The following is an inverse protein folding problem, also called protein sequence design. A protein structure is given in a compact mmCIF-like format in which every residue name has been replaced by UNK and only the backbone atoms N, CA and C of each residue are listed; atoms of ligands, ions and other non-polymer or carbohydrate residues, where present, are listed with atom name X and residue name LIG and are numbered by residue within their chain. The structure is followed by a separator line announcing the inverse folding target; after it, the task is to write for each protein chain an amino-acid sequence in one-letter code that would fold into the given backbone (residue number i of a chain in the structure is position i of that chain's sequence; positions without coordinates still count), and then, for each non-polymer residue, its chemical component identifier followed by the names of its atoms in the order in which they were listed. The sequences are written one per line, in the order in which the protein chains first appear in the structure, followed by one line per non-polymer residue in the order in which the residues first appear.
data_IF_314269618523
#
_entry.id   IF_314269618523
#
_cell.length_a   1.000
_cell.length_b   1.000
_cell.length_c   1.000
_cell.angle_alpha   90.00
_cell.angle_beta   90.00
_cell.angle_gamma   90.00
#
_symmetry.space_group_name_H-M   'P 1'
#
loop_
_entity.id
_entity.type
_entity.pdbx_description
1 polymer ?
#
# COMPACT_ATOMS: atom_id res chain seq x y z
N UNK A 1 15.23 53.05 82.95
CA UNK A 1 14.93 53.82 81.09
C UNK A 1 15.64 52.15 81.27
N UNK A 2 14.84 51.89 79.77
CA UNK A 2 14.98 50.59 79.05
C UNK A 2 14.62 49.09 79.61
N UNK A 3 13.19 48.54 79.73
CA UNK A 3 12.43 48.07 78.82
C UNK A 3 13.18 46.63 78.02
N UNK A 4 12.30 45.62 78.40
CA UNK A 4 12.00 44.57 77.52
C UNK A 4 12.87 44.10 76.47
N UNK A 5 13.04 43.12 76.47
CA UNK A 5 13.12 42.15 75.26
C UNK A 5 12.38 40.94 75.58
N UNK A 6 12.13 40.28 74.99
CA UNK A 6 11.03 38.90 74.61
C UNK A 6 11.76 37.46 74.34
N UNK A 7 11.12 36.31 74.85
CA UNK A 7 10.95 35.20 74.22
C UNK A 7 9.56 35.16 73.22
N UNK A 8 9.80 34.12 72.29
CA UNK A 8 8.65 32.76 71.92
C UNK A 8 9.69 31.82 71.60
N UNK A 9 9.21 30.68 72.06
CA UNK A 9 8.24 29.46 71.65
C UNK A 9 8.95 29.41 70.10
N UNK A 10 8.77 27.88 69.70
CA UNK A 10 8.54 26.55 70.13
C UNK A 10 9.19 26.11 68.82
N UNK A 11 9.23 24.83 68.82
CA UNK A 11 9.51 23.08 67.93
C UNK A 11 10.44 23.03 67.25
N UNK A 12 10.82 21.47 67.69
CA UNK A 12 10.68 20.67 66.79
C UNK A 12 11.78 18.93 67.37
N UNK A 13 10.58 18.00 67.15
CA UNK A 13 10.36 16.74 67.84
C UNK A 13 11.31 15.49 67.50
N UNK A 14 11.77 14.55 67.88
CA UNK A 14 11.96 13.24 68.22
C UNK A 14 12.35 12.33 67.44
N UNK A 15 13.53 11.61 67.75
CA UNK A 15 13.39 9.97 67.25
C UNK A 15 14.70 9.40 66.43
N UNK A 16 15.91 9.04 67.54
CA UNK A 16 15.83 7.35 67.39
C UNK A 16 15.75 6.25 66.28
N UNK A 17 17.20 5.64 66.62
CA UNK A 17 16.86 4.13 66.62
C UNK A 17 17.52 3.33 65.43
N UNK A 18 19.26 2.70 65.14
CA UNK A 18 19.13 1.60 64.90
C UNK A 18 18.87 0.77 63.52
N UNK A 19 20.37 0.61 63.10
CA UNK A 19 20.16 0.08 61.71
C UNK A 19 20.50 -1.10 61.83
N UNK A 20 19.15 -2.59 61.48
CA UNK A 20 19.52 -3.63 60.99
C UNK A 20 19.46 -3.88 59.37
N UNK A 21 20.20 -5.48 59.42
CA UNK A 21 20.56 -5.44 57.92
C UNK A 21 19.38 -6.16 56.59
N UNK A 22 19.44 -5.41 56.02
CA UNK A 22 18.77 -5.86 54.70
C UNK A 22 19.19 -7.90 54.12
N UNK A 23 18.01 -8.31 53.92
CA UNK A 23 17.89 -9.75 53.53
C UNK A 23 17.57 -9.84 51.69
N UNK A 24 18.29 -10.42 51.40
CA UNK A 24 17.94 -10.22 49.74
C UNK A 24 16.84 -10.55 49.00
N UNK A 25 15.78 -10.41 49.11
CA UNK A 25 14.73 -10.38 47.53
C UNK A 25 14.77 -11.34 46.46
N UNK A 26 14.52 -12.37 46.74
CA UNK A 26 14.67 -13.36 45.54
C UNK A 26 13.67 -12.41 43.95
N UNK A 27 14.18 -11.82 43.22
CA UNK A 27 13.74 -11.18 42.09
C UNK A 27 13.26 -12.44 41.36
N UNK A 28 12.00 -12.80 41.38
CA UNK A 28 11.52 -13.95 40.92
C UNK A 28 11.40 -13.52 39.26
N UNK A 29 11.76 -13.53 37.82
CA UNK A 29 12.08 -12.84 36.69
C UNK A 29 10.43 -13.36 36.29
N UNK A 30 10.09 -12.58 35.43
CA UNK A 30 8.55 -12.36 34.64
C UNK A 30 8.16 -14.32 34.09
N UNK A 31 9.47 -14.20 33.32
CA UNK A 31 8.98 -15.69 32.97
C UNK A 31 9.12 -17.41 34.44
N UNK A 32 9.98 -16.73 35.12
CA UNK A 32 9.47 -17.65 36.33
C UNK A 32 8.27 -17.78 36.88
N UNK A 33 7.09 -16.07 37.40
CA UNK A 33 6.14 -15.97 37.72
C UNK A 33 5.07 -17.16 36.43
N UNK A 34 5.29 -16.60 35.05
CA UNK A 34 4.84 -17.25 34.09
C UNK A 34 4.76 -18.92 33.93
N UNK A 35 5.59 -19.27 34.28
CA UNK A 35 6.34 -20.97 34.25
C UNK A 35 5.77 -21.24 35.66
N UNK A 36 5.70 -20.72 36.73
CA UNK A 36 4.83 -21.01 37.77
C UNK A 36 3.15 -21.12 37.61
N UNK A 37 2.72 -20.18 36.95
CA UNK A 37 1.67 -19.74 36.91
C UNK A 37 0.67 -21.29 35.45
N UNK A 38 1.59 -21.16 35.02
CA UNK A 38 1.52 -22.31 33.54
C UNK A 38 1.34 -23.36 34.36
N UNK A 39 2.24 -23.79 35.82
CA UNK A 39 2.34 -25.19 36.07
C UNK A 39 1.40 -25.66 36.98
N UNK A 40 0.26 -24.47 36.93
CA UNK A 40 -0.26 -24.90 38.09
C UNK A 40 -2.04 -24.33 37.81
N UNK A 41 -1.66 -24.35 36.24
CA UNK A 41 -3.24 -24.44 35.06
C UNK A 41 -3.66 -26.10 35.24
N UNK A 42 -5.00 -26.11 35.49
CA UNK A 42 -5.17 -27.62 34.85
C UNK A 42 -4.91 -27.92 33.43
N UNK A 43 -4.76 -29.30 32.91
CA UNK A 43 -4.67 -29.91 31.87
C UNK A 43 -5.74 -29.56 30.68
N UNK A 44 -7.05 -29.34 30.93
CA UNK A 44 -7.58 -29.07 29.99
C UNK A 44 -7.94 -27.16 30.01
N UNK A 45 -7.70 -25.97 31.08
CA UNK A 45 -7.44 -24.86 30.62
C UNK A 45 -5.94 -24.75 29.90
N UNK A 46 -4.89 -25.44 30.12
CA UNK A 46 -3.74 -25.36 28.94
C UNK A 46 -4.21 -25.67 27.92
N UNK A 47 -4.76 -26.83 27.56
CA UNK A 47 -5.38 -26.90 26.10
C UNK A 47 -6.15 -26.20 25.65
N UNK A 48 -7.23 -25.08 25.94
CA UNK A 48 -7.91 -23.93 25.43
C UNK A 48 -6.96 -23.50 25.26
N UNK A 49 -6.13 -23.24 26.24
CA UNK A 49 -4.72 -21.70 25.97
C UNK A 49 -3.55 -21.87 24.55
N UNK A 50 -3.06 -23.32 24.30
CA UNK A 50 -2.45 -23.78 23.79
C UNK A 50 -2.24 -22.88 22.20
N UNK A 51 -3.76 -23.50 21.75
CA UNK A 51 -4.10 -23.42 20.40
C UNK A 51 -3.99 -21.55 19.95
N UNK A 52 -4.31 -20.74 20.89
CA UNK A 52 -4.42 -19.55 20.52
C UNK A 52 -2.94 -18.67 21.06
N UNK A 53 -1.98 -19.31 21.98
CA UNK A 53 -0.85 -19.43 21.96
C UNK A 53 0.19 -19.13 20.86
N UNK A 54 0.23 -20.76 20.62
CA UNK A 54 0.05 -21.63 19.01
C UNK A 54 -0.05 -20.45 17.68
N UNK A 55 -0.98 -19.98 17.91
CA UNK A 55 -1.55 -18.68 16.95
C UNK A 55 -0.92 -17.44 16.39
N UNK A 56 -0.66 -16.91 17.97
CA UNK A 56 -0.06 -15.40 18.22
C UNK A 56 1.48 -15.78 17.86
N UNK A 57 2.39 -16.88 18.11
CA UNK A 57 3.68 -17.30 17.98
C UNK A 57 3.98 -17.93 16.75
N UNK A 58 3.05 -18.50 16.07
CA UNK A 58 3.11 -18.60 14.52
C UNK A 58 2.59 -17.58 13.49
N UNK A 59 1.95 -16.56 14.24
CA UNK A 59 2.09 -15.07 13.42
C UNK A 59 3.08 -14.16 13.65
N UNK A 60 4.36 -14.70 15.15
CA UNK A 60 5.26 -13.28 15.13
C UNK A 60 6.01 -14.41 14.23
N UNK A 61 6.09 -15.48 14.05
CA UNK A 61 7.19 -16.10 13.26
C UNK A 61 7.13 -16.19 11.48
N UNK A 62 5.62 -15.80 11.12
CA UNK A 62 5.23 -16.03 9.86
C UNK A 62 6.54 -15.40 8.69
N UNK A 63 7.09 -15.57 8.12
CA UNK A 63 7.81 -15.22 6.98
C UNK A 63 6.76 -14.58 5.88
N UNK A 64 6.71 -13.51 5.70
CA UNK A 64 5.76 -12.96 4.61
C UNK A 64 5.77 -13.79 3.26
N UNK A 65 4.36 -14.19 3.00
CA UNK A 65 4.69 -14.84 1.89
C UNK A 65 4.74 -14.37 0.57
N UNK A 66 4.94 -14.32 -0.79
CA UNK A 66 4.96 -14.16 -1.74
C UNK A 66 3.98 -12.89 -2.09
N UNK A 67 2.83 -12.74 -1.62
CA UNK A 67 1.41 -11.90 -1.85
C UNK A 67 1.49 -10.65 -0.74
N UNK A 68 2.30 -10.89 0.38
CA UNK A 68 2.42 -9.71 1.23
C UNK A 68 3.95 -8.95 0.79
N UNK A 69 4.87 -9.44 0.54
CA UNK A 69 6.24 -8.76 -0.16
C UNK A 69 5.72 -7.85 -1.18
N UNK A 70 4.81 -7.95 -1.97
CA UNK A 70 4.03 -6.97 -3.27
C UNK A 70 2.82 -6.82 -2.48
N UNK A 71 2.68 -5.83 -1.39
CA UNK A 71 1.55 -4.91 -1.12
C UNK A 71 0.45 -4.65 -2.62
N UNK A 72 -0.46 -5.05 -2.88
CA UNK A 72 -1.43 -4.57 -3.43
C UNK A 72 -1.73 -3.42 -4.00
N UNK A 73 -1.04 -2.82 -5.21
CA UNK A 73 -0.81 -1.17 -5.08
C UNK A 73 -2.30 -0.30 -4.83
N UNK A 74 -1.91 1.05 -3.98
CA UNK A 74 -2.60 1.96 -3.40
C UNK A 74 -3.86 2.23 -4.81
N UNK A 75 -5.00 2.04 -4.41
CA UNK A 75 -5.66 2.77 -5.38
C UNK A 75 -4.84 4.40 -6.00
N UNK A 76 -4.60 4.54 -6.78
CA UNK A 76 -3.59 5.64 -7.45
C UNK A 76 -4.84 6.42 -7.82
N UNK A 77 -4.40 7.88 -7.79
CA UNK A 77 -5.25 9.12 -8.20
C UNK A 77 -6.60 8.83 -9.22
N UNK A 78 -7.53 8.13 -9.18
CA UNK A 78 -8.06 8.25 -10.51
C UNK A 78 -8.45 9.17 -11.00
N UNK A 79 -8.56 10.41 -9.94
CA UNK A 79 -9.00 11.70 -10.84
C UNK A 79 -7.92 12.30 -11.76
N UNK A 80 -6.70 12.27 -11.30
CA UNK A 80 -5.16 13.00 -12.02
C UNK A 80 -5.35 12.15 -13.44
N UNK A 81 -5.38 10.30 -12.97
CA UNK A 81 -5.46 9.58 -14.49
C UNK A 81 -6.33 10.05 -15.49
N UNK A 82 -7.50 10.23 -15.19
CA UNK A 82 -8.78 11.01 -16.09
C UNK A 82 -8.34 12.04 -16.60
N UNK A 83 -8.02 13.28 -16.00
CA UNK A 83 -7.61 14.35 -16.66
C UNK A 83 -6.42 14.02 -17.52
N UNK A 84 -5.64 13.35 -16.99
CA UNK A 84 -4.07 13.55 -18.05
C UNK A 84 -4.66 12.45 -19.21
N UNK A 85 -5.35 11.39 -18.97
CA UNK A 85 -5.98 10.72 -20.27
C UNK A 85 -6.65 12.25 -21.28
N UNK A 86 -7.21 12.69 -20.92
CA UNK A 86 -8.42 13.78 -21.57
C UNK A 86 -7.24 14.86 -22.34
N UNK A 87 -6.04 14.89 -21.19
CA UNK A 87 -5.19 15.97 -22.09
C UNK A 87 -4.42 14.93 -23.39
N UNK A 88 -4.05 13.71 -23.00
CA UNK A 88 -3.59 13.03 -24.33
C UNK A 88 -4.61 12.76 -25.60
N UNK A 89 -5.92 12.22 -24.85
CA UNK A 89 -6.89 12.42 -26.38
C UNK A 89 -7.42 14.10 -26.90
N UNK A 90 -6.85 15.55 -26.13
CA UNK A 90 -7.08 16.71 -26.85
C UNK A 90 -5.82 16.81 -27.45
N UNK A 91 -4.76 16.48 -27.50
CA UNK A 91 -3.10 16.29 -28.21
C UNK A 91 -3.53 15.62 -29.55
N UNK A 92 -3.82 14.24 -29.05
CA UNK A 92 -4.19 13.46 -29.94
C UNK A 92 -5.04 12.66 -30.35
N UNK A 93 -6.23 13.42 -31.14
CA UNK A 93 -7.89 12.63 -31.19
C UNK A 93 -7.67 11.36 -32.31
N UNK A 94 -6.77 11.23 -33.35
CA UNK A 94 -6.59 10.51 -33.51
C UNK A 94 -5.58 8.78 -33.08
N UNK A 95 -5.10 9.33 -32.42
CA UNK A 95 -4.69 7.90 -31.49
C UNK A 95 -5.62 7.62 -30.08
N UNK A 96 -5.80 8.72 -29.28
CA UNK A 96 -6.60 8.27 -27.78
C UNK A 96 -7.93 8.78 -28.06
N UNK A 97 -8.83 8.01 -27.79
CA UNK A 97 -10.45 8.42 -27.43
C UNK A 97 -10.58 9.03 -26.23
N UNK A 98 -11.58 9.91 -26.17
CA UNK A 98 -11.50 10.52 -24.85
C UNK A 98 -12.35 9.89 -23.90
N UNK A 99 -11.89 10.30 -22.70
CA UNK A 99 -12.86 9.20 -21.49
C UNK A 99 -14.30 9.60 -21.31
N UNK A 100 -15.14 8.36 -21.29
CA UNK A 100 -16.39 8.49 -21.42
C UNK A 100 -17.34 8.53 -22.86
N UNK A 101 -16.14 8.40 -24.39
CA UNK A 101 -16.49 8.70 -25.62
C UNK A 101 -16.95 7.35 -25.39
N UNK A 102 -18.08 6.64 -26.52
CA UNK A 102 -18.64 5.43 -27.14
C UNK A 102 -17.91 4.94 -27.91
N UNK A 103 -17.06 5.72 -28.81
CA UNK A 103 -16.34 5.09 -29.47
C UNK A 103 -15.70 3.99 -28.97
N UNK A 104 -15.44 2.72 -29.92
CA UNK A 104 -14.44 1.37 -29.27
C UNK A 104 -12.88 2.18 -29.37
N UNK A 105 -12.40 1.73 -28.14
CA UNK A 105 -10.66 2.00 -28.56
C UNK A 105 -10.16 1.59 -29.43
N UNK A 106 -8.46 2.50 -29.94
CA UNK A 106 -8.00 2.04 -30.98
C UNK A 106 -7.23 1.41 -30.21
N UNK A 107 -6.45 0.41 -31.56
CA UNK A 107 -5.25 -0.35 -31.15
C UNK A 107 -4.09 0.49 -30.68
N UNK A 108 -3.47 0.81 -30.28
CA UNK A 108 -2.20 1.80 -29.96
C UNK A 108 -0.58 0.54 -30.47
N UNK A 109 0.46 1.43 -31.30
CA UNK A 109 1.31 1.82 -31.39
C UNK A 109 2.40 0.82 -30.45
N UNK A 110 3.10 -0.19 -30.63
CA UNK A 110 3.95 -1.08 -29.54
C UNK A 110 4.91 0.23 -29.46
N UNK A 111 5.09 0.31 -28.33
CA UNK A 111 6.37 1.18 -27.43
C UNK A 111 5.88 2.74 -27.50
N UNK A 112 4.53 2.88 -28.18
CA UNK A 112 4.02 4.21 -28.12
C UNK A 112 4.12 5.24 -26.76
N UNK A 113 4.46 4.92 -25.69
CA UNK A 113 4.76 5.32 -24.34
C UNK A 113 5.76 6.79 -24.71
N UNK A 114 7.51 5.70 -25.56
CA UNK A 114 8.47 6.50 -26.05
C UNK A 114 8.38 7.70 -26.71
N UNK A 115 7.58 7.82 -27.86
CA UNK A 115 6.46 8.76 -28.92
C UNK A 115 6.34 9.67 -28.56
N UNK A 116 5.46 9.77 -26.93
CA UNK A 116 4.45 10.10 -26.23
C UNK A 116 5.62 10.99 -25.81
N UNK A 117 6.49 10.51 -24.77
CA UNK A 117 7.33 11.37 -24.10
C UNK A 117 8.48 12.11 -25.18
N UNK A 118 8.87 11.83 -26.12
CA UNK A 118 9.28 12.87 -27.40
C UNK A 118 8.64 13.99 -27.88
N UNK A 119 7.57 13.58 -27.88
CA UNK A 119 6.53 14.86 -28.63
C UNK A 119 6.36 15.63 -27.07
N UNK A 120 6.44 15.46 -25.97
CA UNK A 120 6.33 16.13 -24.78
C UNK A 120 4.85 16.82 -24.49
N UNK A 121 3.87 16.27 -23.94
CA UNK A 121 2.25 16.49 -23.69
C UNK A 121 2.13 17.74 -22.41
N UNK A 122 1.73 18.25 -22.60
CA UNK A 122 0.92 19.08 -21.56
C UNK A 122 -0.18 18.98 -20.73
N UNK A 123 -0.37 18.67 -19.47
CA UNK A 123 -1.47 17.86 -18.91
C UNK A 123 -2.08 18.91 -18.87
N UNK A 124 -3.44 19.11 -18.46
CA UNK A 124 -4.67 19.83 -18.48
C UNK A 124 -4.08 21.21 -17.05
N UNK A 125 -3.50 20.30 -15.91
CA UNK A 125 -3.25 20.96 -14.88
C UNK A 125 -1.98 22.00 -15.59
N UNK A 126 -1.82 22.51 -16.88
CA UNK A 126 -0.92 23.38 -17.24
C UNK A 126 0.70 22.52 -16.95
N UNK A 127 0.82 21.65 -16.36
CA UNK A 127 2.42 21.15 -16.48
C UNK A 127 3.02 19.78 -17.38
N UNK A 128 3.87 19.65 -17.95
CA UNK A 128 4.50 18.45 -18.85
C UNK A 128 3.80 17.49 -18.36
N UNK A 129 3.15 16.28 -18.81
CA UNK A 129 3.28 15.00 -18.67
C UNK A 129 4.42 14.23 -18.15
N UNK A 130 4.97 13.90 -16.89
CA UNK A 130 6.15 13.37 -16.92
C UNK A 130 5.99 11.73 -16.99
N UNK A 131 6.97 10.97 -17.39
CA UNK A 131 7.05 9.45 -17.69
C UNK A 131 6.20 8.44 -17.18
N UNK A 132 6.13 9.01 -15.76
CA UNK A 132 4.89 7.99 -14.82
C UNK A 132 4.16 8.33 -14.99
N UNK A 133 3.74 9.08 -15.32
CA UNK A 133 2.30 10.08 -15.48
C UNK A 133 1.83 9.40 -17.35
N UNK A 134 2.50 9.00 -18.04
CA UNK A 134 1.86 8.89 -19.43
C UNK A 134 1.70 7.49 -19.38
N UNK A 135 3.05 6.75 -18.52
CA UNK A 135 2.67 5.59 -18.52
C UNK A 135 1.82 5.14 -17.87
N UNK A 136 1.37 5.54 -16.90
CA UNK A 136 0.14 5.22 -15.79
C UNK A 136 -1.06 5.22 -16.84
N UNK A 137 -1.42 6.35 -17.99
CA UNK A 137 -2.16 6.80 -18.74
C UNK A 137 -2.43 5.78 -19.42
N UNK A 138 -1.19 5.21 -20.22
CA UNK A 138 -0.90 4.36 -21.37
C UNK A 138 -1.62 2.78 -20.61
N UNK A 139 -0.75 2.43 -19.72
CA UNK A 139 -1.62 1.09 -18.99
C UNK A 139 -2.87 1.55 -18.61
N UNK A 140 -3.45 2.00 -18.39
CA UNK A 140 -4.84 2.19 -17.91
C UNK A 140 -5.92 2.37 -19.28
N UNK A 141 -5.36 2.95 -20.17
CA UNK A 141 -5.97 2.68 -21.11
C UNK A 141 -6.06 1.48 -21.91
N UNK A 142 -4.68 0.38 -22.12
CA UNK A 142 -4.76 -0.51 -22.54
C UNK A 142 -5.38 -1.55 -21.86
N UNK A 143 -5.60 -1.38 -20.00
CA UNK A 143 -6.51 -2.31 -19.22
C UNK A 143 -7.98 -2.36 -19.49
N UNK A 144 -8.46 -1.70 -20.34
CA UNK A 144 -10.05 -1.55 -20.00
C UNK A 144 -10.80 -2.65 -21.10
N UNK A 145 -11.81 -2.96 -20.67
CA UNK A 145 -12.97 -4.07 -21.99
C UNK A 145 -12.86 -3.24 -22.66
N UNK A 146 -13.24 -2.13 -23.48
CA UNK A 146 -13.13 -1.45 -24.20
C UNK A 146 -12.15 -1.55 -25.68
N UNK A 147 -10.90 -1.48 -25.02
CA UNK A 147 -9.67 -1.91 -25.48
C UNK A 147 -9.08 -3.13 -26.22
N UNK A 148 -9.67 -4.21 -25.49
CA UNK A 148 -10.02 -5.62 -25.43
C UNK A 148 -10.56 -5.96 -26.65
N UNK A 149 -12.12 -5.94 -26.39
CA UNK A 149 -12.96 -5.70 -27.78
C UNK A 149 -12.64 -4.93 -28.98
N UNK A 150 -11.80 -4.41 -29.02
CA UNK A 150 -11.20 -3.61 -29.86
C UNK A 150 -9.91 -4.27 -30.89
N UNK A 151 -9.47 -5.73 -29.86
CA UNK A 151 -7.67 -6.25 -30.60
C UNK A 151 -8.11 -7.26 -31.13
N UNK A 152 -8.54 -7.22 -32.14
CA UNK A 152 -9.74 -8.15 -33.36
C UNK A 152 -8.24 -8.46 -33.92
N UNK A 153 -7.45 -9.29 -34.42
CA UNK A 153 -6.59 -9.98 -35.29
C UNK A 153 -6.82 -9.77 -36.60
N UNK A 154 -5.44 -8.95 -37.64
CA UNK A 154 -5.73 -8.18 -38.36
C UNK A 154 -6.07 -6.62 -38.22
N UNK A 155 -6.53 -6.24 -36.95
CA UNK A 155 -6.84 -4.61 -36.54
C UNK A 155 -5.49 -3.96 -36.82
N UNK A 156 -5.36 -2.73 -37.35
CA UNK A 156 -4.16 -1.80 -37.74
C UNK A 156 -4.05 -0.97 -36.51
N UNK A 157 -2.60 -1.35 -36.19
CA UNK A 157 -2.37 -0.38 -34.72
C UNK A 157 -1.98 1.03 -35.52
N UNK A 158 -2.63 2.17 -34.62
CA UNK A 158 -2.47 3.69 -35.22
C UNK A 158 -1.17 4.09 -34.23
N UNK A 159 -0.24 4.71 -35.03
CA UNK A 159 0.62 6.04 -34.30
C UNK A 159 -0.26 7.02 -33.75
N UNK A 160 0.76 8.30 -32.88
CA UNK A 160 0.78 9.65 -32.65
C UNK A 160 -0.24 10.32 -33.84
N UNK A 161 0.62 10.04 -34.95
CA UNK A 161 0.01 11.35 -36.31
C UNK A 161 -1.39 10.23 -37.20
N UNK A 162 -1.43 9.09 -36.62
CA UNK A 162 -2.59 8.56 -36.94
C UNK A 162 -2.27 7.84 -38.42
N UNK A 163 -1.09 7.38 -38.79
CA UNK A 163 -0.34 6.30 -39.49
C UNK A 163 -0.61 4.67 -39.07
N UNK A 164 -0.50 3.96 -39.78
CA UNK A 164 -0.76 2.47 -39.77
C UNK A 164 0.49 1.99 -39.30
N UNK A 165 1.28 1.73 -37.62
CA UNK A 165 2.16 1.33 -37.44
C UNK A 165 2.20 0.18 -37.34
N UNK A 166 1.80 -1.07 -37.98
CA UNK A 166 1.62 -2.14 -38.35
C UNK A 166 0.21 -2.92 -37.69
N UNK A 167 0.39 -4.14 -37.53
CA UNK A 167 -1.23 -5.35 -37.17
C UNK A 167 -1.03 -5.90 -36.58
N UNK A 168 -2.16 -6.05 -35.51
CA UNK A 168 -2.45 -6.50 -34.45
C UNK A 168 -1.99 -8.35 -34.78
N UNK A 169 -0.86 -8.77 -34.64
CA UNK A 169 -0.86 -10.04 -34.64
C UNK A 169 -1.87 -11.06 -33.99
N UNK A 170 -2.44 -12.72 -34.08
CA UNK A 170 -2.85 -13.36 -33.75
C UNK A 170 -2.98 -14.00 -32.27
N UNK A 171 -1.47 -13.87 -32.10
CA UNK A 171 -1.03 -14.29 -30.86
C UNK A 171 -1.47 -12.87 -29.33
N UNK A 172 -1.35 -11.55 -30.11
CA UNK A 172 -1.87 -10.98 -28.94
C UNK A 172 -3.02 -10.54 -28.96
N UNK A 173 -4.15 -11.19 -29.48
CA UNK A 173 -5.68 -10.87 -29.59
C UNK A 173 -5.33 -12.03 -28.19
N UNK A 174 -5.31 -13.52 -28.41
CA UNK A 174 -5.09 -14.91 -27.83
C UNK A 174 -5.13 -14.68 -26.48
N UNK A 175 -3.68 -13.94 -25.95
CA UNK A 175 -3.70 -14.08 -24.89
C UNK A 175 -4.70 -13.34 -23.91
N UNK A 176 -5.45 -12.84 -23.72
CA UNK A 176 -6.92 -11.90 -23.26
C UNK A 176 -8.61 -13.00 -23.16
N UNK A 177 -8.20 -13.09 -23.89
CA UNK A 177 -9.72 -14.25 -23.97
C UNK A 177 -9.23 -15.54 -23.01
N UNK A 178 -8.42 -16.17 -22.67
CA UNK A 178 -8.57 -16.83 -21.48
C UNK A 178 -8.43 -16.64 -19.80
N UNK A 179 -8.83 -15.14 -19.89
CA UNK A 179 -9.28 -14.29 -18.45
C UNK A 179 -10.69 -14.34 -18.47
N UNK A 180 -11.17 -14.55 -18.77
CA UNK A 180 -12.83 -14.09 -19.03
C UNK A 180 -13.47 -15.52 -19.16
N UNK A 181 -12.92 -16.81 -19.07
CA UNK A 181 -13.28 -18.07 -18.67
C UNK A 181 -12.75 -18.74 -17.84
N UNK A 182 -12.58 -17.84 -16.20
CA UNK A 182 -12.58 -18.43 -15.24
C UNK A 182 -13.37 -17.59 -13.83
N UNK A 183 -14.70 -17.57 -14.19
CA UNK A 183 -15.40 -17.17 -13.15
C UNK A 183 -16.91 -17.84 -13.58
N UNK A 184 -16.96 -19.19 -13.44
CA UNK A 184 -18.05 -20.36 -13.71
C UNK A 184 -18.01 -21.08 -12.22
#
# INVERSE_FOLDING_TARGET
MKMLTAPPLADEAPATSTTDPIQPAVVTTIDDQLTAAWSRLSIDQKRKALPILQRMVDHQNRKPGIAERFPKPAPGNRTGLRADRRALAAAFPACFNQPKSKAPKRPLKIGITADLIAHGVTGEDGQPLSHKRIERVVRDYCLGTKYDAALIPGSTRIDLDGNPAGSVSASHAAGRERKEGTEA
#
